data_IF_170585320985
#
_entry.id   IF_170585320985
#
_cell.length_a   1.000
_cell.length_b   1.000
_cell.length_c   1.000
_cell.angle_alpha   90.00
_cell.angle_beta   90.00
_cell.angle_gamma   90.00
#
_symmetry.space_group_name_H-M   'P 1'
#
loop_
_entity.id
_entity.type
_entity.pdbx_description
1 polymer ?
#
# COMPACT_ATOMS: atom_id res chain seq x y z
N UNK A 1 -2.20 8.76 31.70
CA UNK A 1 -2.72 8.94 30.05
C UNK A 1 -1.33 9.46 29.30
N UNK A 2 -0.79 8.60 29.06
CA UNK A 2 0.69 8.75 28.79
C UNK A 2 0.03 8.63 27.01
N UNK A 3 0.43 9.76 25.94
CA UNK A 3 0.87 9.92 24.37
C UNK A 3 2.06 9.39 24.53
N UNK A 4 2.01 8.12 23.54
CA UNK A 4 3.33 7.56 23.06
C UNK A 4 3.84 8.38 21.96
N UNK A 5 4.25 9.18 21.61
CA UNK A 5 4.67 9.96 21.09
C UNK A 5 5.82 9.42 20.39
N UNK A 6 5.92 8.08 19.79
CA UNK A 6 7.13 7.71 19.00
C UNK A 6 6.66 8.30 17.82
N UNK A 7 8.06 9.48 17.93
CA UNK A 7 8.29 10.33 16.66
C UNK A 7 9.73 9.02 16.18
N UNK A 8 9.44 8.29 15.46
CA UNK A 8 10.20 7.54 14.68
C UNK A 8 9.60 7.34 13.09
N UNK A 9 9.78 8.58 12.05
CA UNK A 9 9.72 8.50 10.89
C UNK A 9 10.36 9.71 10.01
N UNK A 10 11.45 9.33 10.13
CA UNK A 10 12.55 9.65 9.24
C UNK A 10 13.59 11.32 10.05
N UNK A 11 14.77 11.38 10.43
CA UNK A 11 15.89 12.44 10.29
C UNK A 11 15.53 12.93 9.13
N UNK A 12 15.21 14.36 9.22
CA UNK A 12 14.96 15.33 8.01
C UNK A 12 13.97 14.92 7.14
N UNK A 13 12.66 15.16 7.02
CA UNK A 13 11.79 15.70 5.82
C UNK A 13 12.60 16.75 4.67
N UNK A 14 13.01 15.93 3.82
CA UNK A 14 13.33 16.96 3.03
C UNK A 14 13.63 15.54 1.13
N UNK A 15 13.60 14.32 1.61
CA UNK A 15 13.03 13.85 0.25
C UNK A 15 11.75 12.97 0.23
N UNK A 16 11.38 13.29 -0.91
CA UNK A 16 9.89 12.60 -1.07
C UNK A 16 11.03 10.62 -1.71
N UNK A 17 11.66 10.43 -0.32
CA UNK A 17 11.40 8.83 0.08
C UNK A 17 11.48 8.63 0.98
N UNK A 18 9.83 8.30 1.37
CA UNK A 18 9.36 7.85 2.14
C UNK A 18 9.47 6.25 2.16
N UNK A 19 10.75 6.14 3.23
CA UNK A 19 10.56 4.66 2.96
C UNK A 19 11.33 4.11 4.64
N UNK A 20 10.74 4.43 5.43
CA UNK A 20 10.43 3.23 6.44
C UNK A 20 10.10 1.84 5.36
N UNK A 21 10.99 0.82 5.11
CA UNK A 21 10.72 -0.15 4.04
C UNK A 21 9.07 -0.88 4.80
N UNK A 22 8.86 -1.42 3.29
CA UNK A 22 7.65 -2.12 3.84
C UNK A 22 7.29 -2.82 4.58
N UNK A 23 8.65 -3.48 5.01
CA UNK A 23 8.65 -4.78 5.69
C UNK A 23 8.67 -4.12 7.54
N UNK A 24 9.66 -2.80 7.97
CA UNK A 24 9.53 -2.29 9.02
C UNK A 24 8.67 -2.17 9.75
N UNK A 25 7.46 -1.14 8.48
CA UNK A 25 5.82 -0.83 8.58
C UNK A 25 5.15 -2.27 9.25
N UNK A 26 5.26 -3.53 8.63
CA UNK A 26 4.62 -4.32 8.92
C UNK A 26 5.32 -5.37 10.06
N UNK A 27 6.19 -5.29 10.42
CA UNK A 27 6.78 -5.85 12.00
C UNK A 27 5.85 -4.99 12.96
N UNK A 28 6.35 -3.26 12.96
CA UNK A 28 5.72 -2.85 14.04
C UNK A 28 3.84 -3.16 13.77
N UNK A 29 3.58 -3.05 12.61
CA UNK A 29 2.18 -3.28 13.06
C UNK A 29 1.72 -4.76 13.58
N UNK A 30 2.52 -5.60 13.26
CA UNK A 30 2.60 -6.91 14.09
C UNK A 30 2.89 -7.24 15.32
N UNK A 31 3.40 -6.40 15.44
CA UNK A 31 3.91 -6.20 17.46
C UNK A 31 3.59 -5.21 18.20
N UNK A 32 2.40 -4.33 17.60
CA UNK A 32 1.70 -3.30 17.61
C UNK A 32 0.92 -4.08 18.46
N UNK A 33 0.70 -3.11 20.15
CA UNK A 33 -1.24 -3.50 20.42
C UNK A 33 -1.96 -2.45 20.72
N UNK A 34 -1.05 -1.41 20.29
CA UNK A 34 -1.90 -0.13 19.89
C UNK A 34 -1.77 0.28 18.57
N UNK A 35 -3.22 1.44 18.08
CA UNK A 35 -3.43 1.48 16.56
C UNK A 35 -1.61 2.46 16.27
N UNK A 36 -1.45 1.92 14.83
CA UNK A 36 -0.22 2.20 14.35
C UNK A 36 -0.64 3.55 13.75
N UNK A 37 -0.23 4.36 13.19
CA UNK A 37 -0.27 5.97 12.69
C UNK A 37 1.01 6.01 11.99
N UNK A 38 0.79 5.90 10.53
CA UNK A 38 2.23 6.08 9.61
C UNK A 38 2.16 7.92 9.48
N UNK A 39 3.46 8.47 9.95
CA UNK A 39 3.44 9.83 9.67
C UNK A 39 5.27 10.53 8.63
N UNK A 40 4.41 11.06 8.26
CA UNK A 40 5.67 11.76 7.06
C UNK A 40 6.23 10.51 5.97
N UNK A 41 6.40 11.37 4.68
CA UNK A 41 6.84 10.48 3.50
C UNK A 41 5.79 9.89 2.25
N UNK A 42 4.69 10.38 2.64
CA UNK A 42 3.33 10.05 1.72
C UNK A 42 3.76 10.84 0.60
N UNK A 43 4.42 10.98 -0.91
CA UNK A 43 3.95 11.77 -1.81
C UNK A 43 2.87 11.82 -2.47
N UNK A 44 2.11 10.63 -2.75
CA UNK A 44 0.78 10.48 -3.49
C UNK A 44 0.12 9.24 -2.83
N UNK A 45 -1.15 9.59 -3.15
CA UNK A 45 -2.42 8.62 -2.76
C UNK A 45 -2.11 6.77 -2.69
N UNK A 46 -0.86 7.01 -3.53
CA UNK A 46 -0.75 5.53 -3.76
C UNK A 46 0.08 4.98 -2.65
N UNK A 47 0.90 5.91 -2.05
CA UNK A 47 1.84 5.38 -0.69
C UNK A 47 0.71 5.19 0.56
N UNK A 48 -0.43 6.21 0.70
CA UNK A 48 -1.09 6.04 1.43
C UNK A 48 -1.91 4.40 1.59
N UNK A 49 -2.09 4.26 0.23
CA UNK A 49 -3.10 2.74 0.10
C UNK A 49 -2.15 1.77 0.48
N UNK A 50 -0.86 1.61 0.26
CA UNK A 50 0.25 0.64 0.37
C UNK A 50 0.14 0.53 1.30
N UNK A 51 0.50 1.75 2.49
CA UNK A 51 0.69 1.51 3.96
C UNK A 51 -0.45 1.13 5.00
N UNK A 52 -1.85 1.76 4.17
CA UNK A 52 -2.94 0.71 4.63
C UNK A 52 -3.24 -0.29 4.02
N UNK A 53 -2.84 -1.23 3.53
CA UNK A 53 -2.77 -2.40 2.91
C UNK A 53 -1.98 -3.43 4.19
N UNK A 54 -0.69 -2.29 4.34
CA UNK A 54 0.24 -3.35 5.58
C UNK A 54 -0.55 -3.23 6.89
N UNK A 55 -1.38 -3.08 6.83
CA UNK A 55 -2.21 -3.07 8.40
C UNK A 55 -2.22 -1.66 8.96
N UNK A 56 -1.31 -0.41 8.79
CA UNK A 56 -1.82 0.96 9.49
C UNK A 56 -3.01 1.06 9.88
N UNK A 57 -3.33 1.98 10.97
CA UNK A 57 -4.76 2.26 11.38
C UNK A 57 -4.98 3.63 10.51
N UNK A 58 -4.19 3.92 10.54
CA UNK A 58 -3.61 5.63 10.10
C UNK A 58 -2.87 6.10 9.15
N UNK A 59 -3.26 6.74 8.08
CA UNK A 59 -2.10 7.90 7.66
C UNK A 59 -1.90 9.67 7.96
N UNK A 60 -0.86 9.78 8.40
CA UNK A 60 -1.31 11.54 8.20
C UNK A 60 -0.06 11.82 7.07
N UNK A 61 -1.00 13.18 6.34
CA UNK A 61 -0.62 13.63 5.01
C UNK A 61 -0.61 15.24 5.61
N UNK A 62 0.41 15.86 5.19
CA UNK A 62 0.62 17.33 5.18
C UNK A 62 1.33 17.84 3.83
N UNK A 63 2.45 17.54 3.65
CA UNK A 63 3.31 18.52 2.75
C UNK A 63 2.69 17.94 1.00
N UNK A 64 2.32 17.10 1.02
CA UNK A 64 1.38 16.43 0.04
C UNK A 64 0.34 16.98 -0.43
N UNK A 65 -0.25 17.38 0.57
CA UNK A 65 -1.81 17.95 -0.06
C UNK A 65 -1.42 19.56 0.14
N UNK A 66 -0.63 20.47 0.88
CA UNK A 66 -0.44 21.54 1.26
C UNK A 66 0.39 22.06 -0.19
N UNK A 67 1.25 21.30 -0.79
CA UNK A 67 2.10 21.45 -1.91
C UNK A 67 1.79 21.15 -2.97
N UNK A 68 0.45 20.53 -3.16
CA UNK A 68 -0.04 19.87 -3.93
C UNK A 68 -0.56 21.28 -5.44
N UNK A 69 -0.55 21.24 -6.73
CA UNK A 69 -1.26 22.00 -7.23
C UNK A 69 -2.51 22.41 -7.37
N UNK A 70 -3.37 21.13 -6.84
CA UNK A 70 -4.77 21.52 -6.38
C UNK A 70 -5.05 20.69 -5.31
N UNK A 71 -4.54 21.22 -3.97
CA UNK A 71 -5.10 20.77 -2.59
C UNK A 71 -6.19 19.81 -2.26
N UNK A 72 -7.81 20.70 -3.01
CA UNK A 72 -8.42 20.15 -2.67
C UNK A 72 -9.04 18.90 -3.60
N UNK A 73 -8.47 18.70 -4.52
CA UNK A 73 -8.21 17.23 -5.36
C UNK A 73 -7.38 16.12 -4.91
N UNK A 74 -6.26 16.85 -4.28
CA UNK A 74 -5.15 16.06 -3.98
C UNK A 74 -5.92 15.11 -2.52
N UNK A 75 -6.37 16.54 -1.46
CA UNK A 75 -7.29 15.42 -0.27
C UNK A 75 -8.34 14.92 -0.60
N UNK A 76 -9.16 14.86 -1.95
CA UNK A 76 -9.88 13.76 -2.03
C UNK A 76 -9.39 12.60 -2.24
N UNK A 77 -8.21 12.55 -3.42
CA UNK A 77 -7.71 11.74 -4.04
C UNK A 77 -6.58 10.96 -2.73
N UNK A 78 -6.41 11.44 -1.83
CA UNK A 78 -5.59 10.90 -0.28
C UNK A 78 -6.63 10.16 0.47
N UNK A 79 -8.09 10.40 0.35
CA UNK A 79 -9.00 10.40 0.96
C UNK A 79 -9.42 8.93 0.28
N UNK A 80 -9.09 8.71 -0.77
CA UNK A 80 -10.14 7.38 -1.89
C UNK A 80 -8.97 6.19 -1.84
N UNK A 81 -7.62 6.56 -1.37
CA UNK A 81 -6.19 5.92 -1.13
C UNK A 81 -6.18 5.31 -0.23
N UNK A 82 -6.53 6.18 0.96
CA UNK A 82 -6.51 5.41 2.44
C UNK A 82 -7.65 4.31 2.31
N UNK A 83 -8.78 4.92 2.18
CA UNK A 83 -10.04 4.26 2.06
C UNK A 83 -10.01 2.38 1.09
N UNK A 84 -9.29 3.07 -0.15
CA UNK A 84 -9.32 1.45 -1.14
C UNK A 84 -8.22 0.46 -0.39
N UNK A 85 -7.26 1.18 0.40
CA UNK A 85 -6.04 0.17 0.93
C UNK A 85 -6.74 -0.27 1.95
N UNK A 86 -7.56 0.31 2.67
CA UNK A 86 -7.97 -0.31 4.14
C UNK A 86 -9.17 -1.39 3.65
N UNK A 87 -9.65 -1.26 2.57
CA UNK A 87 -10.73 -2.02 2.31
C UNK A 87 -9.67 -3.46 1.41
N UNK A 88 -8.65 -3.21 0.74
CA UNK A 88 -7.65 -4.01 0.67
C UNK A 88 -7.09 -5.26 1.26
N UNK A 89 -6.59 -4.37 2.75
CA UNK A 89 -6.48 -5.13 4.02
C UNK A 89 -7.47 -5.71 4.37
N UNK A 90 -8.84 -5.58 4.79
CA UNK A 90 -9.76 -6.27 5.20
C UNK A 90 -10.33 -7.49 4.31
N UNK A 91 -10.16 -7.14 2.71
CA UNK A 91 -10.55 -8.15 1.65
C UNK A 91 -9.63 -9.48 1.69
N UNK A 92 -8.18 -9.11 2.22
CA UNK A 92 -6.96 -10.06 2.16
C UNK A 92 -6.87 -10.33 0.76
N UNK A 93 -5.88 -9.51 0.35
CA UNK A 93 -4.93 -9.70 -0.88
C UNK A 93 -4.76 -11.14 -1.13
N UNK A 94 -4.52 -11.33 -2.44
CA UNK A 94 -3.58 -12.74 -2.83
C UNK A 94 -2.40 -12.70 -2.40
N UNK A 95 -1.94 -14.09 -2.19
CA UNK A 95 -0.91 -13.98 -1.75
C UNK A 95 -0.06 -13.64 -3.21
N UNK A 96 1.17 -12.96 -3.26
CA UNK A 96 2.27 -12.84 -4.23
C UNK A 96 3.17 -14.23 -4.17
N UNK A 97 3.14 -14.47 -5.31
CA UNK A 97 3.35 -16.14 -6.10
C UNK A 97 4.83 -15.95 -6.73
N UNK A 98 5.77 -15.82 -6.67
CA UNK A 98 6.98 -15.38 -7.32
C UNK A 98 7.26 -16.35 -8.96
N UNK A 99 6.00 -16.67 -8.77
CA UNK A 99 5.61 -17.72 -10.61
C UNK A 99 4.45 -17.46 -10.89
N UNK A 100 5.05 -16.56 -11.84
CA UNK A 100 3.65 -16.62 -12.76
C UNK A 100 2.69 -18.08 -13.27
N UNK A 101 1.95 -18.43 -12.51
CA UNK A 101 0.94 -19.20 -13.20
C UNK A 101 0.14 -18.92 -13.88
N UNK A 102 0.29 -19.11 -15.06
CA UNK A 102 -0.41 -19.05 -16.81
C UNK A 102 -1.90 -19.19 -16.23
N UNK A 103 -2.81 -18.42 -15.56
CA UNK A 103 -4.37 -18.99 -14.88
C UNK A 103 -5.48 -18.88 -16.50
N UNK A 104 -4.87 -19.17 -17.86
CA UNK A 104 -5.56 -19.58 -18.75
C UNK A 104 -5.53 -20.66 -19.15
N UNK A 105 -6.96 -21.34 -19.66
CA UNK A 105 -7.11 -23.01 -19.39
C UNK A 105 -6.51 -22.91 -20.83
N UNK A 106 -5.15 -23.37 -21.13
CA UNK A 106 -4.74 -23.70 -22.96
C UNK A 106 -5.62 -25.52 -22.73
N UNK A 107 -6.86 -25.53 -22.22
CA UNK A 107 -7.53 -26.72 -22.91
C UNK A 107 -8.82 -26.02 -23.89
N UNK A 108 -7.97 -26.02 -25.08
CA UNK A 108 -8.77 -25.75 -26.81
C UNK A 108 -7.98 -25.42 -27.51
N UNK A 109 -6.60 -25.83 -27.81
CA UNK A 109 -6.04 -25.90 -29.50
C UNK A 109 -6.59 -27.12 -29.72
N UNK A 110 -6.90 -27.37 -30.50
CA UNK A 110 -7.73 -29.14 -30.92
C UNK A 110 -6.43 -29.85 -31.52
N UNK A 111 -6.23 -30.74 -31.16
CA UNK A 111 -5.38 -31.73 -31.67
C UNK A 111 -5.45 -32.12 -33.13
N UNK A 112 -5.00 -31.52 -34.28
CA UNK A 112 -5.25 -31.52 -35.48
C UNK A 112 -4.60 -33.19 -36.11
N UNK A 113 -5.95 -33.26 -36.21
CA UNK A 113 -5.80 -35.13 -36.36
C UNK A 113 -4.75 -35.55 -37.52
N UNK A 114 -4.03 -36.72 -37.28
CA UNK A 114 -3.34 -37.42 -37.98
C UNK A 114 -4.19 -38.28 -39.43
N UNK A 115 -3.45 -37.10 -39.87
CA UNK A 115 -3.79 -38.00 -41.62
C UNK A 115 -2.53 -38.51 -42.18
N UNK A 116 -2.39 -39.92 -42.02
CA UNK A 116 -1.74 -40.44 -42.95
C UNK A 116 -1.76 -40.12 -44.15
N UNK A 117 -0.56 -40.50 -44.91
CA UNK A 117 0.20 -40.76 -45.96
C UNK A 117 1.42 -40.93 -46.37
#
# INVERSE_FOLDING_TARGET
MRYSDAVWGSPFGFSGRGVLTAEEIQIIVEQSSVPVVVDAGLGVPSDASTVMELGADAVLVNTAIAQATNPGLMGEAFKLGVQAGRKAYLAGRIPVIDKASASSPTEDVAVAATTSN
#
